data_IF_837516734105
#
_entry.id   IF_837516734105
#
_cell.length_a   1.000
_cell.length_b   1.000
_cell.length_c   1.000
_cell.angle_alpha   90.00
_cell.angle_beta   90.00
_cell.angle_gamma   90.00
#
_symmetry.space_group_name_H-M   'P 1'
#
loop_
_entity.id
_entity.type
_entity.pdbx_description
1 polymer ?
#
# COMPACT_ATOMS: atom_id res chain seq x y z
N UNK A 1 -0.98 2.51 -25.64
CA UNK A 1 0.56 2.31 -24.97
C UNK A 1 0.54 3.03 -23.74
N UNK A 2 0.11 3.93 -22.63
CA UNK A 2 0.31 4.55 -21.60
C UNK A 2 -0.46 4.02 -20.52
N UNK A 3 -1.36 3.47 -20.88
CA UNK A 3 -2.50 2.38 -19.56
C UNK A 3 -1.68 1.03 -19.77
N UNK A 4 -1.37 0.03 -20.69
CA UNK A 4 -0.21 -0.78 -20.37
C UNK A 4 0.75 -1.17 -19.73
N UNK A 5 2.03 0.71 -19.69
CA UNK A 5 2.52 0.27 -19.34
C UNK A 5 2.60 1.07 -17.66
N UNK A 6 1.49 1.86 -17.22
CA UNK A 6 0.69 1.83 -16.29
C UNK A 6 0.78 0.39 -15.27
N UNK A 7 0.11 -0.46 -16.34
CA UNK A 7 -0.23 -1.48 -16.04
C UNK A 7 0.59 -2.85 -15.38
N UNK A 8 1.61 -2.30 -16.09
CA UNK A 8 3.05 -3.13 -16.08
C UNK A 8 3.21 -3.07 -14.45
N UNK A 9 3.84 -1.39 -14.97
CA UNK A 9 4.83 -1.00 -13.76
C UNK A 9 4.38 -1.07 -12.36
N UNK A 10 2.76 -1.10 -12.06
CA UNK A 10 1.96 -1.30 -11.16
C UNK A 10 2.05 -2.87 -10.70
N UNK A 11 1.83 -3.58 -11.51
CA UNK A 11 1.99 -5.24 -11.10
C UNK A 11 3.60 -5.54 -10.89
N UNK A 12 4.40 -5.29 -11.41
CA UNK A 12 6.01 -4.85 -10.85
C UNK A 12 6.20 -4.58 -9.40
N UNK A 13 5.83 -3.48 -9.24
CA UNK A 13 5.67 -2.93 -7.78
C UNK A 13 5.05 -3.35 -6.83
N UNK A 14 4.12 -4.24 -7.09
CA UNK A 14 3.38 -4.62 -6.45
C UNK A 14 4.19 -5.89 -6.04
N UNK A 15 4.47 -6.87 -6.70
CA UNK A 15 5.04 -7.74 -6.69
C UNK A 15 6.17 -7.90 -5.95
N UNK A 16 7.07 -7.08 -5.79
CA UNK A 16 8.64 -6.48 -5.45
C UNK A 16 7.86 -5.97 -3.98
N UNK A 17 7.15 -5.56 -3.77
CA UNK A 17 6.41 -5.31 -2.09
C UNK A 17 5.93 -6.09 -1.71
N UNK A 18 5.03 -6.90 -2.09
CA UNK A 18 4.36 -8.08 -1.51
C UNK A 18 4.05 -9.40 -1.59
N UNK A 19 4.88 -9.53 -2.81
CA UNK A 19 5.13 -10.88 -3.11
C UNK A 19 4.16 -11.31 -3.81
N UNK A 20 2.97 -10.40 -4.46
CA UNK A 20 1.61 -11.13 -4.97
C UNK A 20 1.49 -10.96 -6.54
N UNK A 21 1.50 -12.28 -7.37
CA UNK A 21 0.63 -12.50 -8.60
C UNK A 21 -0.33 -12.27 -8.62
N UNK A 22 -0.53 -11.80 -10.32
CA UNK A 22 -1.43 -11.30 -10.84
C UNK A 22 -2.96 -12.37 -11.15
N UNK A 23 -2.50 -12.97 -11.21
CA UNK A 23 -3.41 -14.00 -11.51
C UNK A 23 -4.93 -14.44 -10.56
N UNK A 24 -5.28 -13.96 -9.72
CA UNK A 24 -6.05 -13.78 -8.50
C UNK A 24 -7.05 -12.26 -8.97
N UNK A 25 -8.71 -12.45 -8.64
CA UNK A 25 -9.11 -11.50 -8.86
C UNK A 25 -8.72 -10.57 -7.90
N UNK A 26 -8.21 -10.72 -6.56
CA UNK A 26 -7.55 -9.56 -5.64
C UNK A 26 -6.69 -9.37 -6.15
N UNK A 27 -5.53 -9.51 -7.19
CA UNK A 27 -4.41 -8.75 -7.56
C UNK A 27 -4.89 -7.38 -8.70
N UNK A 28 -5.72 -7.59 -9.16
CA UNK A 28 -6.83 -6.78 -10.44
C UNK A 28 -7.62 -5.65 -9.36
N UNK A 29 -8.00 -5.71 -7.86
CA UNK A 29 -8.56 -5.04 -7.18
C UNK A 29 -7.89 -4.07 -6.70
N UNK A 30 -6.32 -4.69 -6.66
CA UNK A 30 -5.72 -4.37 -5.30
C UNK A 30 -4.96 -3.04 -6.50
N UNK A 31 -4.63 -3.93 -7.96
CA UNK A 31 -4.33 -2.84 -8.81
C UNK A 31 -5.01 -1.40 -9.21
N UNK A 32 -6.36 -2.16 -9.23
CA UNK A 32 -7.63 -0.91 -9.71
C UNK A 32 -7.43 0.55 -8.75
N UNK A 33 -7.26 -0.40 -7.30
CA UNK A 33 -7.45 1.09 -6.09
C UNK A 33 -6.28 2.18 -6.01
N UNK A 34 -5.02 0.90 -5.82
CA UNK A 34 -3.44 2.11 -6.09
C UNK A 34 -3.76 3.03 -7.56
N UNK A 35 -3.64 2.14 -8.79
CA UNK A 35 -4.45 3.05 -10.12
C UNK A 35 -4.89 4.38 -9.33
N UNK A 36 -6.34 4.18 -8.93
CA UNK A 36 -6.96 5.38 -8.95
C UNK A 36 -6.85 6.34 -7.65
N UNK A 37 -5.68 6.09 -6.47
CA UNK A 37 -4.36 6.21 -5.90
C UNK A 37 -3.74 7.17 -6.02
N UNK A 38 -2.87 7.34 -7.19
CA UNK A 38 -2.32 7.45 -7.67
C UNK A 38 -2.52 8.14 -8.47
N UNK A 39 -4.01 8.61 -8.89
CA UNK A 39 -4.82 9.40 -10.03
C UNK A 39 -5.49 10.80 -9.29
N UNK A 40 -5.45 9.97 -8.12
CA UNK A 40 -5.85 10.95 -6.84
C UNK A 40 -4.77 12.33 -6.88
N UNK A 41 -4.03 11.32 -6.22
CA UNK A 41 -2.45 12.08 -6.15
C UNK A 41 -1.94 13.11 -6.72
N UNK A 42 -2.15 12.45 -7.63
CA UNK A 42 -1.82 13.81 -9.15
C UNK A 42 -2.88 14.65 -9.65
N UNK A 43 -4.06 14.63 -9.05
CA UNK A 43 -5.17 15.56 -9.13
C UNK A 43 -5.37 16.65 -8.63
N UNK A 44 -5.58 17.81 -9.83
CA UNK A 44 -5.61 19.29 -9.49
C UNK A 44 -6.99 19.64 -8.88
N UNK A 45 -6.55 19.32 -7.25
CA UNK A 45 -8.22 20.27 -6.15
C UNK A 45 -7.84 21.39 -5.82
N UNK A 46 -8.76 21.73 -5.67
CA UNK A 46 -9.14 23.33 -5.73
C UNK A 46 -8.71 23.40 -3.93
N UNK A 47 -9.13 22.96 -3.19
CA UNK A 47 -9.24 22.79 -1.46
C UNK A 47 -7.23 22.56 -1.59
N UNK A 48 -6.46 22.30 -2.24
CA UNK A 48 -5.08 22.11 -1.93
C UNK A 48 -4.53 23.76 -2.18
N UNK A 49 -5.40 24.44 -3.13
CA UNK A 49 -4.72 26.19 -3.23
C UNK A 49 -5.68 27.14 -2.24
N UNK A 50 -6.54 26.73 -2.27
CA UNK A 50 -7.68 27.60 -1.68
C UNK A 50 -8.38 26.39 -0.17
N UNK A 51 -8.19 26.52 0.87
CA UNK A 51 -8.12 25.83 1.94
C UNK A 51 -9.57 26.14 2.24
N UNK A 52 -9.68 27.65 2.70
CA UNK A 52 -10.90 27.78 2.46
C UNK A 52 -12.46 27.04 2.45
N UNK A 53 -12.13 26.76 0.91
CA UNK A 53 -12.95 26.03 -0.20
C UNK A 53 -13.11 24.09 0.59
N UNK A 54 -12.24 23.78 1.26
CA UNK A 54 -12.54 22.51 1.39
C UNK A 54 -13.42 21.67 1.97
N UNK A 55 -14.66 22.61 2.31
CA UNK A 55 -15.68 21.99 3.42
C UNK A 55 -16.85 21.44 1.63
N UNK A 56 -16.68 22.30 0.57
CA UNK A 56 -17.45 21.98 -0.55
C UNK A 56 -17.15 21.09 -1.24
N UNK A 57 -16.00 19.94 -1.14
CA UNK A 57 -15.25 19.40 -2.02
C UNK A 57 -15.31 18.85 -3.33
N UNK A 58 -14.81 20.21 -3.99
CA UNK A 58 -15.08 20.75 -5.47
C UNK A 58 -14.76 20.06 -6.29
N UNK A 59 -15.67 19.06 -7.23
CA UNK A 59 -15.23 17.67 -7.47
C UNK A 59 -15.05 16.24 -7.02
N UNK A 60 -15.11 16.09 -5.70
CA UNK A 60 -15.30 15.24 -4.75
C UNK A 60 -14.59 14.45 -4.72
N UNK A 61 -13.45 15.06 -4.71
CA UNK A 61 -11.84 14.53 -4.43
C UNK A 61 -11.40 13.84 -3.53
N UNK A 62 -11.80 14.65 -2.01
CA UNK A 62 -11.37 13.87 -0.79
C UNK A 62 -12.13 12.92 -0.28
N UNK A 63 -13.53 13.06 -0.94
CA UNK A 63 -14.51 11.50 -0.61
C UNK A 63 -14.11 10.58 -0.77
N UNK A 64 -13.73 10.77 -2.29
CA UNK A 64 -12.86 9.42 -3.04
C UNK A 64 -11.48 8.81 -2.66
N UNK A 65 -10.69 10.17 -2.10
CA UNK A 65 -9.48 9.75 -1.54
C UNK A 65 -9.59 8.82 -0.40
N UNK A 66 -10.78 9.76 0.67
CA UNK A 66 -11.19 8.66 1.74
C UNK A 66 -11.43 7.60 1.61
N UNK A 67 -12.71 7.45 0.67
CA UNK A 67 -13.41 5.89 0.24
C UNK A 67 -11.76 5.08 -0.01
N UNK A 68 -10.79 5.34 -1.12
CA UNK A 68 -9.62 4.80 -1.58
C UNK A 68 -8.82 4.35 -0.49
N UNK A 69 -8.46 5.51 0.45
CA UNK A 69 -7.65 5.14 1.38
C UNK A 69 -8.28 3.62 2.18
N UNK A 70 -9.44 3.69 2.58
CA UNK A 70 -10.30 2.59 3.48
C UNK A 70 -9.95 1.43 2.49
N UNK A 71 -10.08 1.30 1.14
CA UNK A 71 -9.75 -0.04 0.42
C UNK A 71 -8.05 -0.29 0.35
N UNK A 72 -7.52 0.86 0.01
CA UNK A 72 -5.61 0.25 0.23
C UNK A 72 -5.77 0.04 1.68
N UNK A 73 -5.98 0.10 2.97
CA UNK A 73 -5.65 -0.03 4.18
C UNK A 73 -6.43 -1.41 4.50
N UNK A 74 -7.38 -1.56 4.00
CA UNK A 74 -8.24 -3.30 4.13
C UNK A 74 -7.16 -4.17 3.04
N UNK A 75 -6.57 -4.05 2.08
CA UNK A 75 -5.57 -4.55 1.54
C UNK A 75 -4.21 -4.97 1.94
N UNK A 76 -3.91 -3.98 2.27
CA UNK A 76 -2.67 -4.00 3.20
C UNK A 76 -2.24 -4.95 4.40
N UNK A 77 -4.00 -4.07 5.03
CA UNK A 77 -3.78 -5.61 6.50
C UNK A 77 -3.83 -6.96 6.29
N UNK A 78 -4.60 -7.21 5.11
CA UNK A 78 -4.81 -8.38 4.40
C UNK A 78 -3.49 -9.31 4.05
N UNK A 79 -2.71 -8.40 3.41
CA UNK A 79 -1.36 -8.95 3.12
C UNK A 79 -0.28 -9.13 4.57
N UNK A 80 -0.41 -7.86 5.04
CA UNK A 80 0.21 -7.99 6.18
C UNK A 80 0.17 -9.10 7.01
N UNK A 81 -0.94 -9.88 7.45
CA UNK A 81 -2.00 -10.63 7.91
C UNK A 81 -1.45 -11.98 7.63
N UNK A 82 -1.45 -12.03 6.29
CA UNK A 82 -0.85 -13.06 5.15
C UNK A 82 0.36 -13.74 5.86
N UNK A 83 0.95 -12.59 5.49
CA UNK A 83 2.53 -12.76 5.67
C UNK A 83 3.25 -12.93 7.08
N UNK A 84 2.56 -12.43 8.18
CA UNK A 84 2.41 -13.00 9.48
C UNK A 84 2.43 -14.43 9.69
N UNK A 85 1.32 -14.79 9.25
CA UNK A 85 1.05 -15.79 9.27
C UNK A 85 1.62 -17.13 9.05
N UNK A 86 2.17 -17.17 7.81
CA UNK A 86 3.26 -17.48 7.09
C UNK A 86 4.38 -17.79 7.45
N UNK A 87 5.04 -16.92 7.83
CA UNK A 87 6.33 -16.47 8.93
C UNK A 87 5.69 -17.75 10.55
N UNK A 88 5.19 -17.50 10.72
CA UNK A 88 4.46 -18.40 12.02
C UNK A 88 3.87 -19.85 12.13
N UNK A 89 3.97 -20.01 11.02
CA UNK A 89 3.68 -21.48 10.53
C UNK A 89 5.16 -22.27 9.82
N UNK A 90 6.34 -20.99 10.00
CA UNK A 90 7.05 -21.81 9.68
C UNK A 90 7.75 -21.90 8.46
N UNK A 91 6.98 -21.33 7.33
CA UNK A 91 7.55 -20.99 5.68
C UNK A 91 8.08 -19.82 5.78
N UNK A 92 9.43 -19.87 6.44
CA UNK A 92 10.85 -19.40 6.03
C UNK A 92 11.09 -19.00 4.75
N UNK A 93 10.77 -18.22 3.59
CA UNK A 93 11.28 -17.95 2.45
C UNK A 93 13.25 -17.73 2.98
N UNK A 94 13.81 -18.01 1.57
CA UNK A 94 14.62 -18.21 1.66
C UNK A 94 15.39 -16.49 1.16
N UNK A 95 16.38 -15.77 1.60
CA UNK A 95 16.74 -14.41 1.53
C UNK A 95 16.31 -14.11 0.24
N UNK A 96 16.70 -14.90 -0.54
CA UNK A 96 16.36 -14.17 -2.35
C UNK A 96 14.96 -14.49 -2.62
N UNK A 97 13.77 -14.73 -2.01
CA UNK A 97 12.54 -14.85 -2.35
C UNK A 97 11.73 -14.62 -1.24
N UNK A 98 12.54 -13.29 -0.37
CA UNK A 98 11.29 -12.32 0.42
C UNK A 98 11.43 -11.15 -0.42
N UNK A 99 9.84 -10.37 -0.24
CA UNK A 99 9.09 -9.52 -0.52
C UNK A 99 9.66 -8.32 0.38
N UNK A 100 9.56 -7.13 0.27
CA UNK A 100 9.56 -5.77 1.11
C UNK A 100 9.13 -5.87 2.23
N UNK A 101 7.82 -6.54 2.40
CA UNK A 101 6.94 -6.66 3.08
C UNK A 101 7.72 -7.14 4.32
N UNK A 102 8.10 -8.65 3.80
CA UNK A 102 8.86 -10.11 4.39
C UNK A 102 10.23 -8.88 5.12
N UNK A 103 11.04 -8.70 4.68
CA UNK A 103 12.05 -7.63 4.58
C UNK A 103 11.84 -6.50 5.96
N UNK A 104 10.53 -6.08 6.20
CA UNK A 104 10.02 -5.01 6.80
C UNK A 104 9.84 -5.42 7.78
N UNK A 105 9.20 -6.22 8.02
CA UNK A 105 8.46 -7.41 9.03
C UNK A 105 10.10 -8.21 9.94
N UNK A 106 11.03 -8.61 9.46
CA UNK A 106 11.72 -8.71 10.07
C UNK A 106 12.77 -7.80 10.91
N UNK A 107 12.78 -6.47 9.96
CA UNK A 107 13.63 -5.27 10.54
C UNK A 107 12.53 -5.26 12.18
N UNK A 108 11.69 -5.09 11.78
CA UNK A 108 10.97 -4.90 13.22
C UNK A 108 10.40 -6.03 14.03
N UNK A 109 10.98 -7.15 14.09
CA UNK A 109 10.66 -8.13 15.11
C UNK A 109 12.43 -8.01 15.78
N UNK A 110 13.41 -7.79 14.76
CA UNK A 110 14.84 -7.62 15.46
C UNK A 110 14.67 -5.62 15.90
N UNK A 111 14.16 -5.18 15.57
CA UNK A 111 13.60 -4.00 16.37
C UNK A 111 12.66 -3.76 17.81
N UNK A 112 11.80 -4.64 17.90
CA UNK A 112 11.21 -5.01 19.23
C UNK A 112 11.56 -4.68 20.73
N UNK A 113 12.81 -3.67 20.72
CA UNK A 113 13.32 -2.90 21.69
C UNK A 113 13.20 -1.29 21.57
N UNK A 114 13.08 -0.86 20.18
CA UNK A 114 13.36 0.74 20.29
C UNK A 114 11.96 1.13 20.08
N UNK A 115 11.52 2.23 20.80
CA UNK A 115 10.87 3.38 20.76
C UNK A 115 10.17 3.90 19.87
N UNK A 116 9.29 3.43 18.94
CA UNK A 116 8.85 3.24 17.63
C UNK A 116 8.01 4.76 17.79
N UNK A 117 8.49 5.63 18.19
CA UNK A 117 7.57 7.09 18.21
C UNK A 117 6.17 6.91 18.92
N UNK A 118 5.72 5.82 19.37
CA UNK A 118 4.81 5.33 19.79
C UNK A 118 3.40 4.78 18.89
N UNK A 119 4.24 4.76 17.51
CA UNK A 119 3.51 4.16 16.35
C UNK A 119 3.51 2.33 16.31
N UNK A 120 2.72 1.82 16.76
CA UNK A 120 2.49 0.04 16.14
C UNK A 120 3.37 -0.43 14.37
N UNK A 121 4.09 -1.13 14.76
CA UNK A 121 5.24 -1.76 13.50
C UNK A 121 3.99 -1.88 12.54
N UNK A 122 2.94 -2.65 12.67
CA UNK A 122 1.88 -2.50 11.27
C UNK A 122 1.78 -1.31 10.47
N UNK A 123 1.33 -0.04 11.22
CA UNK A 123 1.00 1.07 10.43
C UNK A 123 2.36 1.23 10.30
N UNK A 124 3.47 1.50 10.56
CA UNK A 124 5.08 1.51 9.96
C UNK A 124 5.33 0.95 8.82
N UNK A 125 4.85 -0.62 8.61
CA UNK A 125 4.34 -1.22 7.54
C UNK A 125 4.22 -0.81 6.48
N UNK A 126 2.82 -0.73 6.71
CA UNK A 126 1.83 -0.51 5.99
C UNK A 126 2.40 1.01 5.14
N UNK A 127 2.75 1.77 6.12
CA UNK A 127 2.29 3.21 5.41
C UNK A 127 3.85 3.54 4.69
N UNK A 128 4.97 2.64 4.83
CA UNK A 128 6.38 2.68 4.35
C UNK A 128 5.76 1.70 2.80
N UNK A 129 5.47 0.59 2.81
CA UNK A 129 4.53 0.28 1.57
C UNK A 129 3.67 0.92 0.49
N UNK A 130 3.21 1.47 1.30
CA UNK A 130 2.26 2.09 0.43
C UNK A 130 2.89 3.55 -0.02
N UNK A 131 3.94 4.61 0.73
CA UNK A 131 4.85 5.02 0.39
C UNK A 131 5.54 5.01 -0.63
N UNK A 132 6.03 3.68 -0.87
CA UNK A 132 7.34 2.82 -1.88
C UNK A 132 6.23 2.69 -3.14
N UNK A 133 5.30 3.37 -3.12
CA UNK A 133 4.21 3.11 -4.85
C UNK A 133 4.68 4.42 -5.38
N UNK A 134 5.39 5.26 -4.65
CA UNK A 134 5.29 6.64 -5.17
C UNK A 134 6.93 6.74 -5.83
#
# INVERSE_FOLDING_TARGET
>A
MKQWFENLALTIIIRMLFGKEHDFEEGKRARNVMTNFLKLLGAFVVADFIPSLRWLDIGGYEKEMKKNAKEIDYILEKWLVEHKKKRSCGENKCEDDKDFMDIMLSLFEDAMDEDLAGFDADTIIKSTCLVSLL
#
